data_IF_504057816382
#
_entry.id   IF_504057816382
#
_cell.length_a   1.000
_cell.length_b   1.000
_cell.length_c   1.000
_cell.angle_alpha   90.00
_cell.angle_beta   90.00
_cell.angle_gamma   90.00
#
_symmetry.space_group_name_H-M   'P 1'
#
loop_
_entity.id
_entity.type
_entity.pdbx_description
1 polymer ?
#
# COMPACT_ATOMS: atom_id res chain seq x y z
N UNK A 1 -50.81 38.73 -27.98
CA UNK A 1 -51.28 40.17 -28.85
C UNK A 1 -50.01 40.55 -29.82
N UNK A 2 -49.92 39.77 -30.90
CA UNK A 2 -48.32 40.01 -31.39
C UNK A 2 -48.50 40.05 -32.92
N UNK A 3 -49.64 40.12 -33.47
CA UNK A 3 -50.03 39.68 -34.94
C UNK A 3 -50.55 40.97 -35.67
N UNK A 4 -50.51 42.37 -35.33
CA UNK A 4 -51.01 43.28 -36.11
C UNK A 4 -49.53 45.06 -35.77
N UNK A 5 -48.57 44.93 -35.40
CA UNK A 5 -47.58 45.60 -35.01
C UNK A 5 -47.12 46.12 -36.81
N UNK A 6 -47.38 45.19 -37.86
CA UNK A 6 -47.21 45.37 -38.97
C UNK A 6 -48.21 46.92 -40.02
N UNK A 7 -49.29 46.41 -39.33
CA UNK A 7 -50.77 46.98 -39.74
C UNK A 7 -50.46 48.37 -39.53
N UNK A 8 -50.77 48.48 -37.85
CA UNK A 8 -50.55 49.71 -36.53
C UNK A 8 -48.99 50.73 -37.73
N UNK A 9 -47.95 49.90 -37.88
CA UNK A 9 -46.71 50.75 -38.37
C UNK A 9 -47.44 51.57 -39.41
N UNK A 10 -47.62 50.37 -40.60
CA UNK A 10 -48.11 51.18 -42.22
C UNK A 10 -49.26 52.33 -41.86
N UNK A 11 -50.54 51.88 -41.26
CA UNK A 11 -51.41 53.32 -40.37
C UNK A 11 -50.81 54.93 -39.68
N UNK A 12 -49.91 54.59 -39.07
CA UNK A 12 -49.61 55.14 -38.43
C UNK A 12 -48.12 56.18 -39.60
N UNK A 13 -47.61 55.60 -40.43
CA UNK A 13 -46.65 56.42 -41.01
C UNK A 13 -47.79 57.29 -42.37
N UNK A 14 -48.85 56.49 -42.75
CA UNK A 14 -49.89 57.13 -43.72
C UNK A 14 -50.33 58.44 -42.53
N UNK A 15 -50.83 58.19 -41.15
CA UNK A 15 -51.29 59.20 -40.31
C UNK A 15 -50.33 60.36 -40.39
N UNK A 16 -49.00 59.93 -40.51
CA UNK A 16 -47.90 61.29 -40.49
C UNK A 16 -47.73 62.25 -41.85
N UNK A 17 -48.01 61.18 -42.57
CA UNK A 17 -47.72 62.03 -43.90
C UNK A 17 -48.91 63.20 -44.22
N UNK A 18 -50.05 62.38 -43.94
CA UNK A 18 -51.08 63.33 -43.88
C UNK A 18 -51.59 64.49 -42.62
N UNK A 19 -50.72 64.21 -41.51
CA UNK A 19 -50.66 65.15 -40.62
C UNK A 19 -49.62 66.26 -40.85
N UNK A 20 -48.75 66.12 -41.50
CA UNK A 20 -47.35 66.77 -42.05
C UNK A 20 -48.29 67.83 -43.07
N UNK A 21 -48.97 66.99 -44.06
CA UNK A 21 -49.50 67.95 -45.10
C UNK A 21 -50.39 68.95 -44.55
N UNK A 22 -51.30 68.61 -43.45
CA UNK A 22 -51.75 69.55 -43.08
C UNK A 22 -51.33 70.54 -41.45
N UNK A 23 -50.10 70.64 -41.55
CA UNK A 23 -49.50 71.54 -40.75
C UNK A 23 -50.08 71.14 -39.64
N UNK A 24 -50.37 69.96 -38.66
CA UNK A 24 -50.76 69.44 -37.64
C UNK A 24 -50.11 69.45 -36.52
N UNK A 25 -48.63 70.18 -36.21
CA UNK A 25 -47.88 69.84 -35.31
C UNK A 25 -47.83 68.65 -34.19
N UNK A 26 -49.31 69.36 -33.43
CA UNK A 26 -49.44 68.02 -32.27
C UNK A 26 -50.01 67.19 -32.54
N UNK A 27 -50.73 66.73 -33.29
CA UNK A 27 -51.15 65.32 -33.54
C UNK A 27 -50.16 64.65 -34.29
N UNK A 28 -49.13 65.24 -35.39
CA UNK A 28 -47.90 64.68 -35.88
C UNK A 28 -46.94 64.45 -34.81
N UNK A 29 -46.85 65.08 -33.63
CA UNK A 29 -45.78 64.70 -32.38
C UNK A 29 -46.27 63.26 -31.68
N UNK A 30 -47.66 62.92 -31.45
CA UNK A 30 -48.26 62.21 -30.87
C UNK A 30 -48.26 60.71 -31.60
N UNK A 31 -48.25 61.12 -32.83
CA UNK A 31 -48.42 60.10 -33.61
C UNK A 31 -47.07 59.29 -34.17
N UNK A 32 -46.03 60.20 -33.96
CA UNK A 32 -44.34 60.11 -34.31
C UNK A 32 -44.38 59.25 -32.63
N UNK A 33 -44.61 59.60 -31.68
CA UNK A 33 -44.32 58.82 -30.70
C UNK A 33 -45.13 57.09 -30.46
N UNK A 34 -46.00 57.71 -30.65
CA UNK A 34 -46.92 55.74 -30.72
C UNK A 34 -46.32 54.82 -31.94
N UNK A 35 -45.68 55.69 -32.88
CA UNK A 35 -44.70 55.04 -33.64
C UNK A 35 -43.51 54.22 -32.97
N UNK A 36 -42.87 55.56 -32.45
CA UNK A 36 -41.48 55.22 -31.17
C UNK A 36 -41.71 54.35 -31.17
N UNK A 37 -42.62 54.24 -30.23
CA UNK A 37 -43.10 53.09 -28.90
C UNK A 37 -43.09 51.80 -29.33
N UNK A 38 -43.80 51.67 -30.57
CA UNK A 38 -44.07 50.47 -31.42
C UNK A 38 -42.41 50.26 -31.90
N UNK A 39 -42.19 50.98 -32.85
CA UNK A 39 -40.09 50.28 -33.14
C UNK A 39 -39.79 49.57 -31.70
N UNK A 40 -39.39 50.60 -30.24
CA UNK A 40 -39.01 50.25 -29.68
C UNK A 40 -39.50 48.91 -28.98
N UNK A 41 -40.75 48.61 -29.00
CA UNK A 41 -41.23 47.39 -28.82
C UNK A 41 -40.96 46.15 -29.80
N UNK A 42 -40.69 46.45 -31.16
CA UNK A 42 -40.37 45.70 -31.94
C UNK A 42 -39.09 45.78 -32.03
N UNK A 43 -38.03 45.94 -30.98
CA UNK A 43 -36.61 46.34 -31.16
C UNK A 43 -35.80 46.92 -31.97
N UNK A 44 -36.67 47.94 -32.79
CA UNK A 44 -35.96 48.62 -33.72
C UNK A 44 -35.78 50.10 -33.96
N UNK A 45 -34.51 49.68 -33.19
CA UNK A 45 -33.87 51.06 -32.03
C UNK A 45 -33.69 52.26 -33.21
N UNK A 46 -32.82 51.71 -33.91
CA UNK A 46 -32.73 53.14 -35.00
C UNK A 46 -33.60 53.88 -35.84
N UNK A 47 -34.93 53.26 -35.69
CA UNK A 47 -36.07 54.30 -36.58
C UNK A 47 -37.02 55.14 -35.46
N UNK A 48 -36.62 54.39 -33.76
CA UNK A 48 -37.23 55.26 -32.98
C UNK A 48 -37.22 56.49 -32.49
N UNK A 49 -35.25 56.38 -32.51
CA UNK A 49 -34.78 57.68 -31.56
C UNK A 49 -34.79 58.94 -32.72
N UNK A 50 -34.67 58.70 -33.71
CA UNK A 50 -35.24 59.79 -34.65
C UNK A 50 -36.37 60.77 -34.56
N UNK A 51 -37.42 59.90 -33.95
CA UNK A 51 -38.95 60.04 -34.37
C UNK A 51 -39.13 60.74 -32.78
N UNK A 52 -38.34 60.35 -32.12
CA UNK A 52 -38.12 60.94 -30.83
C UNK A 52 -37.33 62.15 -30.49
N UNK A 53 -36.64 62.61 -31.24
CA UNK A 53 -35.80 63.73 -31.21
C UNK A 53 -36.83 64.99 -32.03
N UNK A 54 -37.41 64.64 -32.93
CA UNK A 54 -38.40 65.45 -34.52
C UNK A 54 -39.58 65.62 -33.17
N UNK A 55 -40.20 64.89 -32.22
CA UNK A 55 -41.53 65.10 -30.94
C UNK A 55 -40.61 66.27 -30.37
N UNK A 56 -39.24 66.10 -29.42
CA UNK A 56 -38.95 66.73 -28.37
C UNK A 56 -38.50 68.26 -28.85
N UNK A 57 -37.87 68.37 -30.69
CA UNK A 57 -37.93 69.70 -31.53
C UNK A 57 -39.30 70.57 -31.24
N UNK A 58 -40.14 69.57 -31.63
CA UNK A 58 -41.77 70.48 -31.31
C UNK A 58 -42.25 70.44 -30.32
N UNK A 59 -42.09 69.80 -29.47
CA UNK A 59 -42.18 70.01 -28.07
C UNK A 59 -41.85 71.25 -27.65
N UNK A 60 -40.16 71.49 -27.47
CA UNK A 60 -39.67 72.64 -26.49
C UNK A 60 -40.18 73.84 -27.72
N UNK A 61 -40.57 73.97 -28.97
CA UNK A 61 -41.01 75.13 -30.13
C UNK A 61 -42.37 75.45 -29.14
N UNK A 62 -43.09 74.79 -28.99
CA UNK A 62 -44.59 74.75 -28.08
C UNK A 62 -44.46 75.11 -26.66
N UNK A 63 -44.00 75.33 -26.37
CA UNK A 63 -43.48 75.34 -24.46
C UNK A 63 -43.75 74.01 -24.02
N UNK A 64 -44.37 72.93 -24.33
CA UNK A 64 -43.97 71.42 -23.83
C UNK A 64 -42.61 70.70 -22.71
N UNK A 65 -42.18 71.38 -22.55
CA UNK A 65 -40.73 71.22 -22.63
C UNK A 65 -40.83 70.25 -21.65
N UNK A 66 -42.17 69.74 -20.25
CA UNK A 66 -42.19 68.18 -19.82
C UNK A 66 -42.15 67.55 -20.65
N UNK A 67 -42.84 67.39 -21.44
CA UNK A 67 -43.37 65.81 -22.19
C UNK A 67 -41.56 65.50 -22.80
N UNK A 68 -41.18 66.87 -23.30
CA UNK A 68 -39.69 66.94 -24.31
C UNK A 68 -38.81 66.15 -23.09
N UNK A 69 -38.82 66.45 -21.77
CA UNK A 69 -38.12 65.46 -20.81
C UNK A 69 -38.49 64.43 -20.55
N UNK A 70 -39.71 63.55 -20.87
CA UNK A 70 -40.06 62.35 -20.51
C UNK A 70 -39.35 62.08 -21.59
N UNK A 71 -39.48 61.79 -22.85
CA UNK A 71 -39.00 61.22 -24.25
C UNK A 71 -37.32 61.70 -23.68
N UNK A 72 -36.59 62.12 -23.54
CA UNK A 72 -35.14 62.16 -23.24
C UNK A 72 -34.79 60.63 -22.39
N UNK A 73 -35.23 60.34 -21.33
CA UNK A 73 -35.45 59.39 -20.43
C UNK A 73 -35.79 57.87 -21.66
N UNK A 74 -36.65 57.79 -22.55
CA UNK A 74 -37.09 56.41 -23.46
C UNK A 74 -36.18 56.29 -24.34
N UNK A 75 -35.44 57.90 -24.73
CA UNK A 75 -33.75 57.58 -25.67
C UNK A 75 -33.02 57.42 -24.63
N UNK A 76 -32.59 57.78 -23.59
CA UNK A 76 -31.62 56.77 -22.87
C UNK A 76 -31.51 55.53 -22.70
N UNK A 77 -33.41 55.02 -22.63
CA UNK A 77 -33.53 53.35 -22.35
C UNK A 77 -33.08 52.70 -23.46
N UNK A 78 -33.54 53.42 -24.52
CA UNK A 78 -32.88 52.85 -26.52
C UNK A 78 -31.41 52.49 -26.08
N UNK A 79 -30.87 53.33 -25.80
CA UNK A 79 -29.13 53.90 -25.21
C UNK A 79 -29.07 52.68 -24.38
N UNK A 80 -29.42 52.40 -23.31
CA UNK A 80 -29.00 51.19 -22.27
C UNK A 80 -29.62 50.34 -23.04
N UNK A 81 -30.24 50.09 -23.78
CA UNK A 81 -31.12 48.16 -24.34
C UNK A 81 -29.33 47.94 -25.69
N UNK A 82 -29.18 48.99 -26.04
CA UNK A 82 -28.10 48.83 -26.95
C UNK A 82 -26.73 48.93 -26.35
N UNK A 83 -26.55 48.71 -25.22
CA UNK A 83 -25.43 48.52 -24.89
C UNK A 83 -24.35 49.98 -24.63
N UNK A 84 -24.80 50.90 -24.96
CA UNK A 84 -24.27 52.21 -24.52
C UNK A 84 -24.80 53.25 -23.71
N UNK A 85 -24.17 52.40 -22.34
CA UNK A 85 -24.66 53.50 -20.77
C UNK A 85 -23.84 55.24 -21.06
N UNK A 86 -23.03 55.20 -21.70
CA UNK A 86 -22.82 56.77 -21.46
C UNK A 86 -23.60 57.11 -22.10
N UNK A 87 -23.59 57.34 -23.74
CA UNK A 87 -25.25 57.63 -24.42
C UNK A 87 -26.66 57.79 -23.44
N UNK A 88 -26.61 56.63 -22.57
CA UNK A 88 -28.03 56.63 -21.62
C UNK A 88 -27.93 57.28 -20.84
N UNK A 89 -26.48 57.69 -19.74
CA UNK A 89 -26.53 58.53 -18.70
C UNK A 89 -26.41 59.87 -19.46
N UNK A 90 -26.22 60.29 -20.43
CA UNK A 90 -26.26 61.69 -21.26
C UNK A 90 -27.61 62.25 -21.73
N UNK A 91 -28.42 61.66 -21.63
CA UNK A 91 -30.34 61.71 -22.15
C UNK A 91 -30.48 61.89 -20.62
N UNK A 92 -30.61 60.95 -19.56
CA UNK A 92 -30.99 60.59 -18.30
C UNK A 92 -30.43 62.07 -17.61
N UNK A 93 -29.38 62.04 -17.53
CA UNK A 93 -28.91 63.59 -16.66
C UNK A 93 -29.45 64.85 -17.84
N UNK A 94 -29.90 65.13 -18.63
CA UNK A 94 -30.79 65.74 -19.39
C UNK A 94 -32.41 66.41 -18.91
N UNK A 95 -32.80 64.69 -18.51
CA UNK A 95 -34.04 64.57 -18.20
C UNK A 95 -34.44 65.12 -16.66
N UNK A 96 -32.89 64.84 -16.22
CA UNK A 96 -32.72 64.73 -14.68
C UNK A 96 -32.61 66.51 -13.75
N UNK A 97 -31.93 67.51 -14.98
CA UNK A 97 -31.69 68.60 -15.49
C UNK A 97 -32.85 69.48 -14.82
N UNK A 98 -33.62 68.87 -15.72
CA UNK A 98 -35.04 69.96 -16.06
C UNK A 98 -35.87 69.31 -14.96
N UNK A 99 -36.28 67.88 -14.64
CA UNK A 99 -37.11 67.78 -13.80
C UNK A 99 -36.63 68.32 -11.95
N UNK A 100 -35.23 68.62 -12.04
CA UNK A 100 -34.72 69.24 -10.88
C UNK A 100 -34.88 70.14 -10.71
N UNK A 101 -34.40 71.36 -11.35
CA UNK A 101 -35.10 72.56 -11.98
C UNK A 101 -36.41 73.00 -11.84
N UNK A 102 -37.52 72.37 -11.83
CA UNK A 102 -39.15 72.28 -12.04
C UNK A 102 -39.30 71.65 -10.51
N UNK A 103 -38.66 71.31 -10.04
CA UNK A 103 -39.38 70.55 -8.46
C UNK A 103 -39.96 69.22 -8.08
N UNK A 104 -39.81 68.56 -9.88
CA UNK A 104 -40.55 67.43 -10.05
C UNK A 104 -40.25 66.27 -9.66
N UNK A 105 -40.11 65.74 -7.93
CA UNK A 105 -40.02 65.00 -7.71
C UNK A 105 -40.14 63.63 -8.01
N UNK A 106 -41.78 63.49 -8.17
CA UNK A 106 -42.10 62.44 -8.92
C UNK A 106 -41.68 61.98 -9.95
N UNK A 107 -41.30 62.63 -11.12
CA UNK A 107 -40.70 62.56 -12.71
C UNK A 107 -39.05 62.26 -12.59
N UNK A 108 -38.77 62.86 -11.56
CA UNK A 108 -37.14 62.77 -10.90
C UNK A 108 -37.09 61.61 -10.41
N UNK A 109 -37.79 60.74 -9.83
CA UNK A 109 -37.83 59.27 -9.30
C UNK A 109 -37.72 58.16 -10.34
N UNK A 110 -38.65 58.70 -11.48
CA UNK A 110 -38.87 57.82 -12.76
C UNK A 110 -37.43 57.95 -13.29
N UNK A 111 -36.62 59.14 -13.54
CA UNK A 111 -35.59 59.13 -14.11
C UNK A 111 -34.37 58.30 -13.28
N UNK A 112 -34.43 58.57 -11.89
CA UNK A 112 -33.50 57.57 -11.07
C UNK A 112 -34.06 56.14 -11.31
N UNK A 113 -34.91 55.46 -11.27
CA UNK A 113 -35.20 53.91 -11.71
C UNK A 113 -34.45 53.57 -12.85
N UNK A 114 -34.94 54.11 -13.66
CA UNK A 114 -34.45 54.12 -15.18
C UNK A 114 -32.61 53.95 -15.80
N UNK A 115 -31.92 55.18 -14.62
CA UNK A 115 -30.97 55.26 -14.22
C UNK A 115 -30.06 53.72 -13.66
N UNK A 116 -31.06 53.68 -12.55
CA UNK A 116 -30.50 52.88 -11.69
C UNK A 116 -30.60 50.96 -12.66
N UNK A 117 -31.97 51.08 -13.52
CA UNK A 117 -31.65 49.39 -14.14
C UNK A 117 -30.60 49.74 -15.37
N UNK A 118 -30.47 51.03 -15.98
CA UNK A 118 -29.12 50.82 -17.03
C UNK A 118 -27.97 50.85 -16.52
N UNK A 119 -27.37 50.97 -15.19
CA UNK A 119 -26.08 50.95 -14.52
C UNK A 119 -26.51 49.02 -13.98
N UNK A 120 -27.52 48.24 -13.41
CA UNK A 120 -27.52 47.29 -13.10
C UNK A 120 -27.04 46.54 -14.70
N UNK A 121 -27.66 46.90 -15.65
CA UNK A 121 -27.51 45.83 -16.99
C UNK A 121 -26.08 46.41 -17.41
N UNK A 122 -25.03 47.08 -16.90
CA UNK A 122 -23.74 47.19 -17.48
C UNK A 122 -23.15 46.93 -16.24
N UNK A 123 -23.63 46.11 -15.11
CA UNK A 123 -22.94 45.14 -14.02
C UNK A 123 -22.56 46.11 -13.03
N UNK A 124 -23.38 47.46 -12.92
CA UNK A 124 -22.62 48.45 -11.99
C UNK A 124 -23.47 48.70 -10.89
N UNK A 125 -23.54 47.33 -10.19
CA UNK A 125 -24.62 47.21 -9.03
C UNK A 125 -24.79 48.27 -7.72
N UNK A 126 -23.34 48.29 -7.48
CA UNK A 126 -23.43 49.43 -6.43
C UNK A 126 -23.50 51.00 -6.34
N UNK A 127 -23.67 51.64 -7.97
CA UNK A 127 -23.72 52.49 -8.29
C UNK A 127 -25.43 52.51 -8.82
N UNK A 128 -25.69 51.59 -9.09
CA UNK A 128 -27.37 51.45 -9.49
C UNK A 128 -28.06 51.61 -8.28
N UNK A 129 -27.40 50.83 -7.06
CA UNK A 129 -28.24 50.65 -5.56
C UNK A 129 -28.76 52.06 -5.07
N UNK A 130 -27.68 53.13 -5.05
CA UNK A 130 -27.66 54.17 -4.44
C UNK A 130 -29.13 55.27 -5.44
N UNK A 131 -29.35 55.13 -6.73
CA UNK A 131 -30.10 55.59 -7.46
C UNK A 131 -31.56 55.04 -7.58
N UNK A 132 -31.61 53.27 -6.86
CA UNK A 132 -32.54 52.93 -6.79
C UNK A 132 -33.57 53.35 -5.54
N UNK A 133 -32.49 53.48 -4.59
CA UNK A 133 -32.94 53.80 -3.17
C UNK A 133 -33.51 54.99 -3.00
N UNK A 134 -33.09 56.12 -3.91
CA UNK A 134 -33.07 57.61 -3.98
C UNK A 134 -34.56 57.76 -4.45
N UNK A 135 -34.61 57.08 -5.92
CA UNK A 135 -36.08 57.01 -6.09
C UNK A 135 -37.07 56.03 -5.54
N UNK A 136 -37.31 55.43 -4.53
CA UNK A 136 -37.59 54.18 -3.84
C UNK A 136 -38.30 55.33 -2.74
N UNK A 137 -37.47 56.14 -1.85
CA UNK A 137 -37.56 57.30 -1.23
C UNK A 137 -38.52 58.21 -1.71
N UNK A 138 -38.20 58.54 -2.87
CA UNK A 138 -39.29 59.19 -3.24
C UNK A 138 -40.78 58.83 -3.48
N UNK A 139 -40.61 58.17 -3.81
CA UNK A 139 -41.81 57.06 -4.50
C UNK A 139 -43.16 56.88 -3.09
N UNK A 140 -42.28 56.46 -2.11
CA UNK A 140 -42.68 56.30 -0.85
C UNK A 140 -43.51 57.24 -0.38
N UNK A 141 -43.14 58.22 -0.10
CA UNK A 141 -43.70 59.86 -0.25
C UNK A 141 -45.33 59.79 -0.82
N UNK A 142 -45.48 58.91 -1.97
CA UNK A 142 -46.87 58.65 -2.73
C UNK A 142 -47.33 57.53 -2.68
N UNK A 143 -48.53 57.31 -2.74
CA UNK A 143 -49.20 55.99 -2.30
C UNK A 143 -49.26 55.01 -3.00
N UNK A 144 -49.61 55.56 -4.94
CA UNK A 144 -50.03 54.97 -5.82
C UNK A 144 -49.40 53.47 -6.00
N UNK A 145 -49.81 52.36 -5.95
CA UNK A 145 -49.12 51.03 -6.39
C UNK A 145 -48.72 50.96 -7.61
N UNK A 146 -49.18 51.68 -8.61
CA UNK A 146 -48.96 51.84 -9.92
C UNK A 146 -47.46 52.67 -9.81
N UNK A 147 -47.19 53.36 -9.34
CA UNK A 147 -45.81 53.89 -9.50
C UNK A 147 -44.46 53.16 -8.30
N UNK A 148 -45.15 52.87 -6.84
CA UNK A 148 -44.52 52.38 -6.17
C UNK A 148 -43.67 51.12 -6.60
N UNK A 149 -44.88 49.96 -6.72
CA UNK A 149 -43.99 49.10 -7.60
C UNK A 149 -42.91 48.38 -8.20
N UNK A 150 -43.15 49.02 -9.48
CA UNK A 150 -41.84 49.34 -10.46
C UNK A 150 -40.85 49.47 -9.60
N UNK A 151 -40.52 50.57 -8.53
CA UNK A 151 -39.36 51.27 -7.62
C UNK A 151 -39.26 50.34 -6.84
N UNK A 152 -40.20 49.21 -5.95
CA UNK A 152 -39.45 48.30 -5.31
C UNK A 152 -38.60 47.15 -5.91
N UNK A 153 -39.58 46.63 -7.21
CA UNK A 153 -39.11 45.74 -7.87
C UNK A 153 -37.45 45.72 -8.38
N UNK A 154 -37.20 47.07 -9.03
CA UNK A 154 -36.17 47.41 -9.51
C UNK A 154 -35.19 47.25 -8.20
N UNK A 155 -35.03 48.14 -7.22
CA UNK A 155 -34.84 48.20 -5.68
C UNK A 155 -34.68 46.65 -5.66
N UNK A 156 -35.45 45.71 -5.35
CA UNK A 156 -34.74 44.47 -5.10
C UNK A 156 -34.39 43.53 -5.95
N UNK A 157 -34.42 44.26 -7.56
CA UNK A 157 -33.50 43.08 -8.48
C UNK A 157 -32.10 43.43 -8.01
N UNK A 158 -31.50 44.82 -7.84
CA UNK A 158 -30.23 45.23 -7.19
C UNK A 158 -30.18 44.62 -6.17
N UNK A 159 -30.81 44.46 -5.54
CA UNK A 159 -30.44 43.81 -3.82
C UNK A 159 -30.16 42.30 -4.38
N UNK A 160 -30.93 41.34 -5.04
CA UNK A 160 -30.78 39.94 -5.70
C UNK A 160 -29.14 40.20 -6.39
N UNK A 161 -29.20 41.25 -6.58
CA UNK A 161 -27.16 41.29 -7.60
C UNK A 161 -26.34 40.99 -6.70
N UNK A 162 -26.63 41.81 -5.31
CA UNK A 162 -25.59 42.30 -4.40
C UNK A 162 -25.77 40.89 -3.56
N UNK A 163 -26.37 40.13 -4.10
CA UNK A 163 -26.91 38.86 -3.13
C UNK A 163 -27.12 39.05 -1.40
N UNK A 164 -28.09 40.52 -1.46
CA UNK A 164 -29.05 41.11 0.09
C UNK A 164 -29.87 39.81 -0.31
N UNK A 165 -30.13 39.08 -0.41
CA UNK A 165 -31.62 38.33 -1.13
C UNK A 165 -32.93 38.34 0.58
N UNK A 166 -32.55 38.84 1.60
CA UNK A 166 -33.23 38.69 2.81
C UNK A 166 -33.79 40.38 2.42
N UNK A 167 -33.34 41.35 2.07
CA UNK A 167 -34.05 42.92 1.87
C UNK A 167 -34.73 43.00 0.52
N UNK A 168 -33.81 41.90 -0.74
CA UNK A 168 -34.93 41.70 -1.68
C UNK A 168 -36.09 40.78 -1.45
N UNK A 169 -36.72 39.98 -0.47
CA UNK A 169 -37.36 39.47 -0.31
C UNK A 169 -38.41 40.23 0.77
N UNK A 170 -38.31 41.01 1.19
CA UNK A 170 -39.23 41.85 2.45
C UNK A 170 -39.64 43.34 1.06
N UNK A 171 -38.32 43.48 0.40
CA UNK A 171 -39.26 44.90 -0.81
C UNK A 171 -39.93 44.11 -1.95
N UNK A 172 -39.79 42.55 -1.92
CA UNK A 172 -41.08 42.08 -3.03
C UNK A 172 -42.30 41.57 -2.36
N UNK A 173 -41.87 41.23 -1.26
CA UNK A 173 -43.25 41.09 -0.42
C UNK A 173 -44.32 42.49 -0.17
N UNK A 174 -43.29 43.80 0.07
CA UNK A 174 -43.79 44.64 0.23
C UNK A 174 -44.59 45.30 -1.03
N UNK A 175 -44.50 44.86 -2.35
CA UNK A 175 -44.59 45.24 -3.83
C UNK A 175 -45.90 44.12 -3.95
N UNK A 176 -45.96 43.00 -3.36
CA UNK A 176 -47.37 42.34 -3.00
C UNK A 176 -48.26 42.92 -2.45
N UNK A 177 -48.21 43.34 -1.37
CA UNK A 177 -49.16 44.27 -0.32
C UNK A 177 -49.96 45.22 -1.26
N UNK A 178 -49.09 46.13 -2.02
CA UNK A 178 -49.80 47.13 -3.19
C UNK A 178 -50.87 46.75 -4.05
N UNK A 179 -49.93 45.51 -4.73
CA UNK A 179 -50.71 44.79 -6.08
C UNK A 179 -52.19 44.03 -5.33
N UNK A 180 -52.26 43.59 -4.17
CA UNK A 180 -53.33 43.32 -3.59
C UNK A 180 -54.60 43.94 -4.38
N UNK A 181 -54.90 45.38 -4.00
CA UNK A 181 -55.49 46.06 -4.46
C UNK A 181 -56.04 46.49 -6.26
N UNK A 182 -54.96 46.18 -6.98
CA UNK A 182 -54.35 46.14 -7.83
C UNK A 182 -54.59 45.05 -9.20
N UNK A 183 -55.40 44.96 -9.62
CA UNK A 183 -55.76 43.46 -10.43
C UNK A 183 -54.56 43.32 -11.39
N UNK A 184 -53.12 43.48 -11.65
CA UNK A 184 -52.37 43.19 -12.12
C UNK A 184 -51.57 42.70 -12.18
N UNK A 185 -51.84 41.68 -12.68
CA UNK A 185 -51.67 40.01 -12.87
C UNK A 185 -50.39 39.38 -13.16
N UNK A 186 -49.70 40.64 -14.36
CA UNK A 186 -48.05 40.62 -14.70
C UNK A 186 -47.29 40.87 -13.97
N UNK A 187 -47.31 41.98 -12.87
CA UNK A 187 -46.64 42.37 -11.82
C UNK A 187 -46.60 41.49 -10.35
N UNK A 188 -47.68 40.90 -10.81
CA UNK A 188 -47.56 40.16 -8.96
C UNK A 188 -47.37 38.56 -9.64
N UNK A 189 -46.95 38.23 -11.32
CA UNK A 189 -46.21 36.73 -11.59
C UNK A 189 -44.86 37.04 -11.53
N UNK A 190 -44.39 38.52 -12.08
CA UNK A 190 -42.93 38.86 -12.26
C UNK A 190 -42.79 38.74 -10.30
N UNK A 191 -43.39 39.33 -9.53
CA UNK A 191 -42.63 38.67 -8.52
C UNK A 191 -42.58 37.84 -7.96
N UNK A 192 -43.64 37.01 -8.17
CA UNK A 192 -43.39 35.78 -7.57
C UNK A 192 -42.68 34.53 -8.28
N UNK A 193 -41.93 35.06 -9.40
CA UNK A 193 -40.82 34.75 -9.89
C UNK A 193 -39.20 34.93 -9.54
N UNK A 194 -39.40 36.56 -8.93
CA UNK A 194 -38.12 36.67 -7.97
C UNK A 194 -37.96 35.77 -6.86
N UNK A 195 -39.42 36.06 -6.22
CA UNK A 195 -39.08 35.33 -5.11
C UNK A 195 -38.64 34.06 -5.16
N UNK A 196 -39.16 32.89 -6.20
CA UNK A 196 -38.56 31.73 -6.15
C UNK A 196 -37.26 31.46 -6.43
N UNK A 197 -36.48 32.48 -7.13
CA UNK A 197 -35.49 32.38 -7.52
C UNK A 197 -34.27 33.05 -5.85
N UNK A 198 -34.59 33.67 -5.37
CA UNK A 198 -34.02 33.97 -4.08
C UNK A 198 -34.62 32.92 -3.20
N UNK A 199 -35.27 32.04 -3.44
CA UNK A 199 -35.89 31.27 -1.94
C UNK A 199 -34.51 29.40 -2.80
N UNK A 200 -34.38 29.49 -4.07
CA UNK A 200 -33.50 28.60 -4.34
C UNK A 200 -32.15 29.00 -4.46
N UNK A 201 -31.91 30.17 -4.07
CA UNK A 201 -30.71 30.64 -4.17
C UNK A 201 -30.00 30.58 -2.32
N UNK A 202 -31.13 30.46 -1.54
CA UNK A 202 -30.76 29.98 -0.01
C UNK A 202 -31.16 29.08 0.09
N UNK A 203 -31.37 28.16 -1.14
CA UNK A 203 -31.35 26.40 -1.19
C UNK A 203 -32.41 25.85 -0.12
N UNK A 204 -33.89 26.51 -0.04
CA UNK A 204 -35.41 26.65 0.30
C UNK A 204 -36.17 26.15 -0.86
N UNK A 205 -35.56 24.72 -1.16
CA UNK A 205 -36.67 24.03 -2.59
C UNK A 205 -38.00 23.93 -2.19
N UNK A 206 -38.46 23.83 -0.95
CA UNK A 206 -40.03 23.63 -1.12
C UNK A 206 -40.39 24.93 -1.07
N UNK A 207 -40.23 26.32 -0.66
CA UNK A 207 -40.95 27.57 -0.19
C UNK A 207 -40.30 28.57 -2.13
N UNK A 208 -39.34 28.03 -2.75
CA UNK A 208 -38.93 28.42 -3.87
C UNK A 208 -40.24 27.28 -4.96
N UNK A 209 -40.52 26.21 -5.00
CA UNK A 209 -41.62 25.54 -5.65
C UNK A 209 -43.10 26.24 -5.10
N UNK A 210 -43.25 26.60 -3.47
CA UNK A 210 -44.57 27.06 -3.60
C UNK A 210 -44.60 28.38 -4.15
N UNK A 211 -43.27 29.53 -4.21
CA UNK A 211 -43.65 30.61 -5.02
C UNK A 211 -43.86 30.47 -6.90
N UNK A 212 -42.71 29.23 -7.34
CA UNK A 212 -43.09 28.91 -8.92
C UNK A 212 -44.69 29.09 -9.16
N UNK A 213 -45.56 27.98 -8.03
CA UNK A 213 -46.60 27.14 -8.32
C UNK A 213 -47.89 28.53 -8.71
N UNK A 214 -47.22 29.54 -7.87
CA UNK A 214 -48.41 31.19 -7.51
C UNK A 214 -47.74 31.87 -8.85
N UNK A 215 -46.66 32.07 -9.21
CA UNK A 215 -46.37 32.58 -10.69
C UNK A 215 -47.18 31.76 -11.65
N UNK A 216 -47.00 30.52 -11.14
CA UNK A 216 -47.48 29.48 -12.68
C UNK A 216 -49.11 29.51 -13.17
N UNK A 217 -49.99 29.89 -11.20
CA UNK A 217 -51.31 29.96 -11.60
C UNK A 217 -51.87 31.48 -12.31
N UNK A 218 -50.95 32.36 -11.78
CA UNK A 218 -51.15 33.45 -12.39
C UNK A 218 -50.46 33.60 -14.07
N UNK A 219 -49.58 33.22 -14.63
CA UNK A 219 -49.70 32.65 -15.85
C UNK A 219 -50.47 31.90 -16.32
N UNK A 220 -51.15 31.06 -16.09
CA UNK A 220 -52.17 30.51 -16.19
C UNK A 220 -53.09 31.25 -17.18
N UNK A 221 -53.45 32.38 -16.64
CA UNK A 221 -54.25 33.37 -17.32
C UNK A 221 -53.97 33.91 -18.56
N UNK A 222 -52.45 34.03 -18.97
CA UNK A 222 -52.22 34.58 -19.82
C UNK A 222 -51.33 33.87 -21.22
N UNK A 223 -51.16 32.69 -21.14
CA UNK A 223 -50.88 31.79 -22.45
C UNK A 223 -50.21 30.13 -22.40
N UNK A 224 -50.62 29.19 -23.59
CA UNK A 224 -50.59 27.89 -23.48
C UNK A 224 -49.36 27.51 -23.95
N UNK A 225 -48.58 28.32 -24.56
CA UNK A 225 -47.51 27.85 -25.57
C UNK A 225 -46.17 27.01 -24.80
N UNK A 226 -45.68 28.73 -23.82
CA UNK A 226 -44.20 28.46 -23.19
C UNK A 226 -44.19 27.72 -22.34
N UNK A 227 -45.34 27.32 -21.51
CA UNK A 227 -46.16 26.32 -20.15
C UNK A 227 -45.60 25.25 -20.51
N UNK A 228 -45.88 24.10 -21.77
CA UNK A 228 -45.49 23.19 -21.81
C UNK A 228 -44.03 23.10 -22.05
N UNK A 229 -43.34 24.10 -22.70
CA UNK A 229 -41.93 23.77 -23.29
C UNK A 229 -41.04 24.69 -21.22
N UNK A 230 -41.74 24.68 -20.53
CA UNK A 230 -41.04 25.23 -19.30
C UNK A 230 -41.07 23.77 -18.29
N UNK A 231 -42.87 23.35 -18.27
CA UNK A 231 -42.88 22.01 -17.37
C UNK A 231 -42.25 20.99 -18.41
N UNK A 232 -41.90 20.57 -19.41
CA UNK A 232 -41.61 19.64 -19.92
C UNK A 232 -39.78 20.01 -19.73
N UNK A 233 -39.47 21.05 -19.72
CA UNK A 233 -37.61 21.33 -18.95
C UNK A 233 -37.36 21.56 -18.01
N UNK A 234 -38.81 21.43 -17.19
CA UNK A 234 -38.96 21.22 -15.48
C UNK A 234 -38.88 19.70 -14.77
N UNK A 235 -39.58 18.84 -15.60
CA UNK A 235 -40.10 16.89 -15.45
C UNK A 235 -38.51 16.71 -16.03
N UNK A 236 -37.97 17.30 -17.03
CA UNK A 236 -36.20 16.76 -17.44
C UNK A 236 -35.86 17.02 -15.93
N UNK A 237 -35.11 18.20 -15.31
CA UNK A 237 -34.99 18.77 -14.49
C UNK A 237 -35.08 17.73 -13.31
N UNK A 238 -35.96 17.56 -12.75
CA UNK A 238 -36.30 16.90 -11.58
C UNK A 238 -36.11 15.29 -11.45
N UNK A 239 -36.59 14.85 -12.38
CA UNK A 239 -36.02 13.43 -12.85
C UNK A 239 -34.61 13.08 -13.22
N UNK A 240 -34.09 14.15 -13.36
CA UNK A 240 -32.54 14.10 -13.66
C UNK A 240 -31.44 14.14 -12.06
N UNK A 241 -32.55 15.27 -11.50
CA UNK A 241 -31.62 15.46 -9.93
C UNK A 241 -32.40 14.13 -9.13
N UNK A 242 -33.32 13.48 -9.11
CA UNK A 242 -34.02 12.27 -8.31
C UNK A 242 -33.04 11.48 -8.86
N UNK A 243 -32.77 11.44 -10.25
CA UNK A 243 -31.63 9.73 -10.49
C UNK A 243 -30.06 10.11 -10.14
N UNK A 244 -29.90 11.27 -10.04
CA UNK A 244 -28.44 12.02 -9.47
C UNK A 244 -28.04 11.61 -8.03
N UNK A 245 -29.39 11.27 -7.45
CA UNK A 245 -29.76 11.41 -6.04
C UNK A 245 -29.32 9.78 -5.63
N UNK A 246 -30.61 8.99 -6.09
CA UNK A 246 -30.63 7.77 -5.99
C UNK A 246 -28.98 6.95 -7.09
N UNK A 247 -28.48 8.16 -7.96
CA UNK A 247 -27.23 6.95 -8.37
C UNK A 247 -26.25 7.32 -6.83
N UNK A 248 -25.87 8.62 -6.15
CA UNK A 248 -25.31 8.82 -5.64
C UNK A 248 -25.43 8.01 -4.00
N UNK A 249 -26.42 7.49 -3.65
CA UNK A 249 -26.75 6.67 -2.78
C UNK A 249 -26.45 5.39 -3.52
N UNK A 250 -26.72 4.95 -4.37
CA UNK A 250 -26.04 3.53 -5.07
C UNK A 250 -24.45 3.27 -4.90
N UNK A 251 -23.85 5.04 -5.11
CA UNK A 251 -22.16 4.78 -4.73
C UNK A 251 -21.82 4.91 -3.91
N UNK A 252 -22.51 5.14 -2.98
CA UNK A 252 -22.14 5.28 -0.98
C UNK A 252 -22.73 3.69 -0.77
N UNK A 253 -23.65 3.32 -1.22
CA UNK A 253 -23.92 1.59 -0.96
C UNK A 253 -23.13 0.67 -1.48
N UNK A 254 -22.47 0.81 -2.84
CA UNK A 254 -21.34 -0.11 -3.57
C UNK A 254 -19.98 -0.02 -2.73
N UNK A 255 -19.37 1.73 -2.53
CA UNK A 255 -18.56 1.75 -1.91
C UNK A 255 -18.19 1.02 -0.06
N UNK A 256 -19.18 1.34 0.74
CA UNK A 256 -19.65 0.42 1.76
C UNK A 256 -19.59 -1.12 1.54
N UNK A 257 -20.41 -1.79 0.48
CA UNK A 257 -20.41 -3.04 0.26
C UNK A 257 -18.68 -3.71 -0.28
N UNK A 258 -18.13 -2.64 -1.17
CA UNK A 258 -16.78 -2.99 -1.69
C UNK A 258 -15.88 -3.06 -0.30
N UNK A 259 -15.81 -2.46 0.85
CA UNK A 259 -14.90 -1.89 1.99
C UNK A 259 -15.27 -3.13 3.03
N UNK A 260 -16.48 -3.46 3.06
CA UNK A 260 -17.11 -5.01 3.39
C UNK A 260 -16.33 -6.22 2.97
N UNK A 261 -16.35 -6.80 1.56
CA UNK A 261 -15.48 -7.53 1.04
C UNK A 261 -14.22 -7.49 1.18
N UNK A 262 -13.26 -6.29 1.17
CA UNK A 262 -12.03 -5.93 1.38
C UNK A 262 -11.41 -6.43 2.73
N UNK A 263 -12.93 -6.07 3.81
CA UNK A 263 -11.88 -6.85 5.15
C UNK A 263 -12.61 -8.28 5.08
N UNK A 264 -13.37 -8.65 5.22
CA UNK A 264 -13.99 -10.19 4.70
C UNK A 264 -12.91 -10.92 3.86
N UNK A 265 -12.43 -10.63 2.70
CA UNK A 265 -10.96 -11.16 1.94
C UNK A 265 -10.02 -11.01 3.31
N UNK A 266 -9.22 -10.05 3.86
CA UNK A 266 -8.01 -9.76 4.74
C UNK A 266 -8.41 -10.94 5.65
N UNK A 267 -9.28 -10.89 6.51
CA UNK A 267 -10.10 -12.31 7.63
C UNK A 267 -9.89 -12.96 7.17
N UNK A 268 -10.30 -13.80 5.66
CA UNK A 268 -9.58 -15.03 5.24
C UNK A 268 -8.65 -15.09 5.19
N UNK A 269 -8.07 -14.41 4.69
CA UNK A 269 -6.46 -14.30 4.46
C UNK A 269 -5.72 -14.48 6.01
N UNK A 270 -5.78 -14.04 6.66
CA UNK A 270 -5.44 -13.93 8.09
C UNK A 270 -5.31 -15.38 8.74
N UNK A 271 -6.86 -15.76 8.57
CA UNK A 271 -7.17 -17.29 9.00
C UNK A 271 -6.40 -18.06 8.80
N UNK A 272 -6.41 -18.22 7.06
CA UNK A 272 -5.69 -19.21 6.03
C UNK A 272 -3.90 -18.66 6.79
N UNK A 273 -3.30 -18.37 7.39
CA UNK A 273 -1.76 -18.03 7.33
C UNK A 273 -1.88 -18.34 8.52
N UNK A 274 -2.75 -18.60 9.89
CA UNK A 274 -2.53 -18.74 11.31
C UNK A 274 -2.90 -20.39 10.79
N UNK A 275 -3.87 -21.16 9.79
CA UNK A 275 -3.83 -22.58 10.18
C UNK A 275 -2.86 -22.87 9.43
N UNK A 276 -2.02 -22.44 8.20
CA UNK A 276 -0.55 -22.63 7.70
C UNK A 276 0.42 -22.76 8.93
N UNK A 277 0.57 -21.64 9.79
CA UNK A 277 1.01 -21.58 10.90
C UNK A 277 1.05 -23.38 12.06
N UNK A 278 -0.02 -23.03 12.13
CA UNK A 278 -0.26 -24.54 13.28
C UNK A 278 0.14 -25.58 12.08
N UNK A 279 -0.60 -25.70 11.07
CA UNK A 279 -0.13 -27.20 10.53
C UNK A 279 1.12 -27.64 10.26
N UNK A 280 2.14 -25.95 10.08
CA UNK A 280 3.47 -26.22 9.76
C UNK A 280 4.34 -26.41 11.48
N UNK A 281 3.75 -26.15 12.29
CA UNK A 281 4.03 -26.74 13.59
C UNK A 281 3.91 -28.21 14.13
N UNK A 282 2.58 -28.37 13.82
CA UNK A 282 2.35 -30.36 13.64
C UNK A 282 3.17 -30.78 13.40
N UNK A 283 3.71 -30.33 11.81
CA UNK A 283 4.62 -31.24 10.83
C UNK A 283 6.02 -31.73 11.37
N UNK A 284 6.44 -30.08 12.17
CA UNK A 284 8.05 -30.00 12.48
C UNK A 284 7.87 -30.61 14.07
N UNK A 285 6.62 -31.29 14.76
CA UNK A 285 6.46 -32.11 15.78
C UNK A 285 6.61 -33.10 15.89
N UNK A 286 6.10 -34.02 14.74
CA UNK A 286 6.22 -35.03 14.25
C UNK A 286 7.21 -35.44 13.59
N UNK A 287 8.19 -34.61 12.62
CA UNK A 287 9.41 -34.84 12.64
C UNK A 287 10.57 -34.70 13.68
N UNK A 288 10.22 -34.19 14.51
CA UNK A 288 10.95 -34.41 15.55
C UNK A 288 10.90 -35.51 16.67
N UNK A 289 9.60 -36.08 16.61
CA UNK A 289 9.34 -37.29 17.31
C UNK A 289 9.98 -38.25 16.64
N UNK A 290 9.70 -38.39 14.95
CA UNK A 290 10.10 -39.54 14.57
C UNK A 290 12.00 -39.41 14.46
N UNK A 291 12.42 -38.77 14.40
CA UNK A 291 13.88 -38.15 14.64
C UNK A 291 14.35 -39.01 16.45
N UNK A 292 13.62 -38.38 17.13
CA UNK A 292 13.85 -39.16 18.38
C UNK A 292 13.93 -40.12 18.56
N UNK A 293 12.57 -41.03 18.05
CA UNK A 293 12.51 -42.37 18.29
C UNK A 293 13.38 -43.41 17.41
N UNK A 294 14.08 -42.63 16.14
CA UNK A 294 14.76 -43.61 15.43
C UNK A 294 16.27 -43.13 16.05
N UNK A 295 16.81 -42.35 16.96
CA UNK A 295 18.00 -41.95 17.80
C UNK A 295 17.61 -42.78 18.73
N UNK A 296 16.67 -43.16 19.36
CA UNK A 296 16.38 -43.98 20.71
C UNK A 296 16.36 -45.67 20.39
N UNK A 297 16.08 -45.68 18.75
CA UNK A 297 16.15 -47.03 18.22
C UNK A 297 17.87 -47.65 17.92
N UNK A 298 18.68 -46.56 17.26
CA UNK A 298 19.84 -46.35 16.66
C UNK A 298 20.54 -46.50 18.06
N UNK A 299 20.20 -46.00 18.88
CA UNK A 299 21.17 -45.69 20.27
C UNK A 299 21.42 -47.59 21.13
N UNK A 300 20.15 -48.24 21.19
CA UNK A 300 20.00 -49.10 21.64
C UNK A 300 20.30 -50.29 20.56
N UNK A 301 21.03 -50.24 19.53
CA UNK A 301 21.13 -51.24 18.69
C UNK A 301 23.13 -50.85 18.57
N UNK A 302 23.45 -49.71 19.00
CA UNK A 302 24.75 -49.63 19.66
C UNK A 302 25.18 -50.05 20.87
N UNK A 303 24.34 -49.89 21.35
CA UNK A 303 24.95 -50.75 23.09
C UNK A 303 24.41 -51.75 22.62
N UNK A 304 23.78 -52.56 22.02
CA UNK A 304 23.61 -54.00 21.91
C UNK A 304 24.95 -54.69 21.59
N UNK A 305 25.53 -53.91 20.44
CA UNK A 305 27.08 -54.28 20.08
C UNK A 305 28.06 -54.02 20.64
N UNK A 306 28.29 -53.13 21.41
CA UNK A 306 29.17 -52.63 22.57
C UNK A 306 28.95 -53.64 23.57
N UNK A 307 27.78 -54.45 23.91
CA UNK A 307 27.87 -55.04 24.89
C UNK A 307 28.67 -56.70 24.21
N UNK A 308 28.47 -57.17 23.01
CA UNK A 308 28.64 -58.11 22.31
C UNK A 308 30.93 -58.04 22.15
N UNK A 309 31.04 -56.63 21.96
CA UNK A 309 32.29 -56.53 21.30
C UNK A 309 33.22 -57.15 22.54
N UNK A 310 32.47 -56.01 24.25
CA UNK A 310 32.97 -56.12 25.18
C UNK A 310 33.07 -57.93 25.87
N UNK A 311 31.99 -58.47 25.83
CA UNK A 311 32.10 -60.18 25.92
C UNK A 311 33.40 -60.56 25.07
N UNK A 312 33.41 -60.30 23.90
CA UNK A 312 34.41 -61.18 23.29
C UNK A 312 35.22 -60.26 23.76
N UNK A 313 36.09 -59.78 23.72
CA UNK A 313 37.60 -59.06 24.29
C UNK A 313 37.35 -59.92 25.52
N UNK A 314 36.42 -60.22 26.43
CA UNK A 314 36.97 -60.50 27.56
C UNK A 314 36.88 -62.02 27.62
N UNK A 315 36.43 -62.80 26.64
CA UNK A 315 36.94 -64.27 26.31
C UNK A 315 38.50 -64.31 25.71
N UNK A 316 38.45 -63.08 24.61
CA UNK A 316 39.89 -63.57 24.00
C UNK A 316 41.21 -63.01 24.97
N UNK A 317 40.79 -61.97 26.09
CA UNK A 317 41.56 -62.10 27.21
C UNK A 317 41.74 -62.91 27.99
N UNK A 318 41.13 -63.87 28.58
CA UNK A 318 40.66 -65.40 28.87
C UNK A 318 42.04 -66.18 28.27
N UNK A 319 41.58 -66.47 27.16
CA UNK A 319 42.33 -67.18 25.86
C UNK A 319 43.91 -67.11 26.03
N UNK A 320 44.02 -65.72 26.32
CA UNK A 320 45.60 -65.01 26.37
C UNK A 320 46.03 -65.12 27.18
N UNK A 321 45.59 -65.20 28.58
CA UNK A 321 45.78 -65.56 30.06
C UNK A 321 46.60 -67.02 30.19
N UNK A 322 45.15 -67.82 29.74
CA UNK A 322 45.07 -69.58 29.90
C UNK A 322 46.87 -70.15 28.77
N UNK A 323 47.11 -69.16 27.32
CA UNK A 323 47.97 -69.51 26.63
C UNK A 323 49.44 -69.21 27.23
N UNK A 324 49.47 -67.99 28.19
CA UNK A 324 50.76 -67.86 29.28
C UNK A 324 51.24 -68.80 29.61
N UNK A 325 49.97 -69.31 30.52
CA UNK A 325 49.97 -70.11 31.59
C UNK A 325 50.74 -71.40 31.24
N UNK A 326 50.24 -71.73 30.04
CA UNK A 326 50.88 -72.89 29.09
C UNK A 326 52.77 -72.93 28.87
N UNK A 327 52.54 -71.91 28.41
CA UNK A 327 54.00 -71.09 27.72
C UNK A 327 55.15 -71.03 29.22
N UNK A 328 55.09 -70.74 30.36
CA UNK A 328 55.62 -70.52 31.51
C UNK A 328 55.65 -71.97 32.02
N UNK A 329 54.67 -73.06 31.63
CA UNK A 329 55.07 -74.27 32.16
C UNK A 329 55.60 -74.75 31.28
N UNK A 330 55.25 -74.71 29.85
CA UNK A 330 56.22 -75.81 29.08
C UNK A 330 57.80 -75.20 29.38
N UNK A 331 58.46 -73.56 29.97
CA UNK A 331 59.55 -73.42 29.92
C UNK A 331 60.04 -73.75 31.20
N UNK A 332 59.55 -74.11 32.02
CA UNK A 332 59.55 -74.84 33.16
C UNK A 332 60.42 -76.06 33.45
N UNK A 333 59.29 -76.89 32.58
CA UNK A 333 59.92 -78.26 32.30
C UNK A 333 60.68 -78.44 30.99
N UNK A 334 61.26 -77.19 30.31
CA UNK A 334 62.20 -77.40 29.18
C UNK A 334 63.88 -77.23 30.70
N UNK A 335 63.81 -75.88 31.19
CA UNK A 335 64.90 -76.16 31.82
C UNK A 335 64.98 -77.15 32.84
N UNK A 336 64.40 -77.66 33.51
CA UNK A 336 64.48 -78.89 34.23
C UNK A 336 64.72 -80.03 33.51
N UNK A 337 64.52 -80.05 32.21
CA UNK A 337 65.16 -80.93 31.42
C UNK A 337 66.82 -80.71 31.30
N UNK A 338 67.39 -79.17 31.18
CA UNK A 338 68.51 -79.17 30.58
C UNK A 338 69.38 -78.94 32.45
N UNK A 339 68.74 -79.04 33.30
CA UNK A 339 69.58 -78.96 34.22
C UNK A 339 69.66 -80.59 34.34
N UNK A 340 69.05 -81.57 34.17
CA UNK A 340 69.16 -83.04 34.01
C UNK A 340 69.98 -83.50 33.21
N UNK A 341 70.12 -82.80 32.14
CA UNK A 341 71.39 -83.18 31.48
C UNK A 341 72.73 -82.73 31.75
N UNK A 342 72.65 -81.62 33.16
CA UNK A 342 73.83 -80.91 33.73
C UNK A 342 74.45 -81.91 34.49
N UNK A 343 73.46 -82.82 35.01
CA UNK A 343 73.49 -83.53 36.76
C UNK A 343 74.58 -84.79 35.53
N UNK A 344 73.50 -85.42 34.20
CA UNK A 344 74.36 -86.53 33.55
C UNK A 344 75.86 -86.11 33.46
N UNK A 345 76.35 -84.92 32.50
CA UNK A 345 77.60 -84.66 32.38
C UNK A 345 78.44 -84.76 32.94
N UNK A 346 78.13 -83.89 34.34
CA UNK A 346 78.64 -83.86 35.37
C UNK A 346 79.05 -85.23 36.15
N UNK A 347 78.84 -86.41 35.67
CA UNK A 347 78.45 -87.71 36.22
C UNK A 347 80.01 -87.93 35.78
N UNK A 348 80.12 -87.93 34.39
CA UNK A 348 81.11 -88.80 33.62
C UNK A 348 82.46 -87.79 34.19
N UNK A 349 82.39 -86.79 34.08
CA UNK A 349 83.55 -85.62 34.36
C UNK A 349 84.71 -86.63 35.75
N UNK A 350 86.00 -86.76 35.38
CA UNK A 350 86.37 -87.36 36.53
C UNK A 350 86.67 -86.08 37.57
N UNK A 351 86.61 -86.92 39.24
CA UNK A 351 86.79 -86.12 40.32
C UNK A 351 87.60 -85.92 40.41
N UNK A 352 87.83 -84.65 41.19
CA UNK A 352 88.93 -83.88 41.58
C UNK A 352 90.09 -85.15 42.61
N UNK A 353 89.35 -85.77 43.24
CA UNK A 353 89.64 -86.63 43.82
C UNK A 353 90.88 -88.05 43.15
N UNK A 354 90.47 -87.99 41.88
CA UNK A 354 90.88 -88.88 41.10
C UNK A 354 92.03 -88.21 40.31
N UNK A 355 92.12 -87.08 40.47
CA UNK A 355 93.41 -86.66 39.85
C UNK A 355 94.05 -86.42 40.80
N UNK A 356 93.61 -86.13 42.18
CA UNK A 356 94.53 -86.25 43.21
C UNK A 356 95.49 -87.66 43.63
N UNK A 357 94.80 -88.79 43.12
CA UNK A 357 95.63 -89.72 43.24
C UNK A 357 96.56 -90.34 42.41
N UNK A 358 96.91 -89.69 41.27
CA UNK A 358 97.17 -89.77 40.09
C UNK A 358 98.40 -89.04 40.06
N UNK A 359 98.10 -87.69 39.92
CA UNK A 359 99.23 -86.45 39.60
C UNK A 359 99.01 -85.83 40.99
N UNK A 360 100.65 -85.47 41.51
CA UNK A 360 100.89 -85.05 42.44
C UNK A 360 100.98 -83.43 42.19
N UNK A 361 101.20 -82.92 41.17
CA UNK A 361 101.10 -81.10 40.63
C UNK A 361 100.37 -81.27 38.86
N UNK A 362 98.81 -80.69 39.50
CA UNK A 362 98.23 -80.72 38.55
C UNK A 362 97.11 -79.13 38.50
N UNK A 363 96.50 -78.48 38.01
CA UNK A 363 95.13 -77.91 37.63
C UNK A 363 94.01 -78.00 37.00
N UNK A 364 93.13 -77.81 37.26
CA UNK A 364 91.78 -78.03 36.48
C UNK A 364 91.28 -76.77 35.98
N UNK A 365 90.72 -76.58 35.03
CA UNK A 365 90.06 -74.90 34.82
C UNK A 365 88.81 -75.77 33.84
N UNK A 366 87.44 -75.80 34.10
CA UNK A 366 86.40 -75.57 33.35
C UNK A 366 85.29 -75.04 33.64
N UNK A 367 85.21 -74.02 32.54
CA UNK A 367 84.24 -73.14 32.61
C UNK A 367 83.13 -73.24 31.15
N UNK A 368 82.00 -73.97 31.44
CA UNK A 368 80.83 -73.44 30.32
C UNK A 368 80.28 -72.57 30.04
N UNK A 369 80.13 -72.30 28.80
CA UNK A 369 79.19 -71.22 28.35
C UNK A 369 77.95 -70.89 28.69
N UNK A 370 77.02 -72.28 28.68
CA UNK A 370 75.83 -72.28 28.61
C UNK A 370 75.13 -73.32 30.14
N UNK A 371 74.58 -73.57 30.34
CA UNK A 371 74.46 -74.30 31.59
C UNK A 371 74.66 -75.89 31.84
N UNK A 372 75.47 -76.41 30.15
CA UNK A 372 76.27 -78.02 30.27
C UNK A 372 77.05 -77.31 28.91
N UNK A 373 78.22 -78.32 29.02
CA UNK A 373 79.61 -78.12 28.13
C UNK A 373 79.33 -78.85 26.82
N UNK A 374 79.85 -78.52 25.36
CA UNK A 374 80.31 -79.70 24.41
C UNK A 374 82.03 -80.44 24.49
N UNK A 375 82.20 -79.19 25.37
CA UNK A 375 83.66 -79.75 25.94
C UNK A 375 83.76 -80.66 27.36
N UNK A 376 84.60 -81.71 27.74
CA UNK A 376 84.97 -82.45 28.72
C UNK A 376 86.56 -82.72 28.76
N UNK A 377 87.05 -82.82 29.89
CA UNK A 377 88.32 -83.64 30.53
C UNK A 377 87.61 -85.10 30.75
N UNK A 378 88.86 -85.78 30.71
CA UNK A 378 88.73 -87.78 31.10
C UNK A 378 90.55 -88.06 31.31
N UNK A 379 90.10 -88.78 32.60
CA UNK A 379 91.48 -89.68 33.37
C UNK A 379 91.17 -90.63 33.40
N UNK A 380 91.73 -91.85 33.02
CA UNK A 380 91.76 -93.19 33.53
C UNK A 380 93.72 -94.24 33.73
N UNK A 381 93.48 -95.19 34.31
CA UNK A 381 94.22 -95.47 34.53
C UNK A 381 94.56 -97.33 33.99
N UNK A 382 95.40 -97.35 33.45
CA UNK A 382 96.17 -98.58 32.74
C UNK A 382 96.87 -98.98 32.81
N UNK A 383 97.60 -100.24 33.34
CA UNK A 383 99.00 -101.36 33.77
C UNK A 383 99.67 -100.32 34.10
N UNK A 384 99.70 -99.52 35.59
CA UNK A 384 100.79 -98.61 35.76
C UNK A 384 101.25 -97.27 35.03
N UNK A 385 100.05 -97.17 33.47
CA UNK A 385 99.90 -95.86 32.75
C UNK A 385 98.64 -94.76 33.33
N UNK A 386 98.75 -93.45 33.63
CA UNK A 386 98.05 -92.84 33.15
C UNK A 386 97.93 -92.08 32.05
N UNK A 387 96.25 -92.36 31.83
CA UNK A 387 95.94 -91.47 30.35
C UNK A 387 94.66 -90.74 31.03
N UNK A 388 95.05 -89.65 29.52
CA UNK A 388 94.03 -88.40 30.17
C UNK A 388 94.21 -87.25 28.75
N UNK A 389 92.82 -86.82 28.50
CA UNK A 389 92.38 -85.96 27.61
C UNK A 389 91.64 -84.58 28.28
N UNK A 390 92.09 -83.82 27.12
CA UNK A 390 90.95 -82.81 27.24
C UNK A 390 90.63 -82.81 25.43
N UNK A 391 89.08 -82.65 25.60
CA UNK A 391 88.68 -82.91 24.23
C UNK A 391 87.24 -81.56 24.20
N UNK A 392 87.28 -80.91 23.07
CA UNK A 392 86.26 -79.89 22.26
C UNK A 392 85.23 -80.77 21.58
N UNK A 393 83.91 -81.42 22.00
CA UNK A 393 83.15 -81.63 21.04
C UNK A 393 81.93 -80.22 20.10
N UNK A 394 82.22 -80.40 19.17
CA UNK A 394 81.15 -79.93 18.21
C UNK A 394 79.83 -79.87 18.99
N UNK A 395 79.21 -78.55 19.53
CA UNK A 395 78.56 -78.34 19.70
C UNK A 395 77.95 -77.49 20.92
N UNK A 396 76.82 -76.69 21.33
CA UNK A 396 76.45 -76.55 22.19
C UNK A 396 74.84 -76.61 23.06
N UNK A 397 74.69 -76.82 24.35
CA UNK A 397 73.62 -77.28 25.01
C UNK A 397 73.48 -78.32 24.85
N UNK A 398 72.01 -79.20 25.44
CA UNK A 398 71.69 -80.67 25.88
C UNK A 398 72.93 -81.64 24.59
N UNK A 399 72.47 -81.07 23.64
CA UNK A 399 73.01 -81.86 22.13
C UNK A 399 74.65 -82.16 22.24
N UNK A 400 74.99 -80.64 22.77
CA UNK A 400 76.58 -81.06 23.23
C UNK A 400 76.59 -81.91 23.99
N UNK A 401 76.38 -81.68 25.05
CA UNK A 401 76.75 -82.45 26.54
C UNK A 401 76.59 -84.08 26.30
N UNK A 402 75.39 -84.62 25.62
CA UNK A 402 75.60 -85.37 25.07
C UNK A 402 76.13 -86.21 23.81
N UNK A 403 76.79 -85.59 23.21
CA UNK A 403 78.47 -85.70 22.45
C UNK A 403 79.45 -86.18 23.34
N UNK A 404 79.54 -85.51 24.48
CA UNK A 404 80.84 -85.41 25.41
C UNK A 404 80.51 -86.73 26.04
N UNK A 405 79.38 -86.83 26.22
CA UNK A 405 78.86 -87.96 27.15
C UNK A 405 79.40 -89.21 26.89
N UNK A 406 79.27 -89.99 24.82
CA UNK A 406 79.03 -90.41 24.30
C UNK A 406 80.88 -90.65 23.77
N UNK A 407 81.18 -89.60 23.87
CA UNK A 407 83.04 -89.93 23.32
C UNK A 407 83.63 -89.82 24.63
N UNK A 408 83.24 -89.75 25.95
CA UNK A 408 84.48 -89.82 27.20
C UNK A 408 83.66 -91.20 27.73
N UNK A 409 82.58 -91.88 27.37
CA UNK A 409 82.03 -93.35 27.87
C UNK A 409 83.14 -94.11 26.61
N UNK A 410 83.03 -93.82 25.32
CA UNK A 410 84.02 -94.32 24.28
C UNK A 410 85.21 -94.21 24.33
N UNK A 411 85.98 -93.50 24.86
CA UNK A 411 87.47 -93.73 25.06
C UNK A 411 87.68 -94.15 26.93
N UNK A 412 86.86 -94.34 27.47
CA UNK A 412 86.84 -95.14 28.26
C UNK A 412 86.93 -96.80 28.35
N UNK A 413 85.71 -97.18 27.65
CA UNK A 413 85.66 -98.33 26.69
C UNK A 413 86.59 -98.67 26.09
N UNK A 414 87.22 -98.38 24.89
CA UNK A 414 88.28 -98.15 24.00
C UNK A 414 89.64 -98.42 25.05
N UNK A 415 89.75 -97.88 26.10
CA UNK A 415 91.43 -98.05 27.09
C UNK A 415 90.96 -99.49 28.12
N UNK A 416 89.79 -99.18 28.38
CA UNK A 416 89.26 -100.83 29.48
C UNK A 416 88.82 -102.21 28.80
N UNK A 417 88.26 -101.68 28.28
CA UNK A 417 87.46 -102.93 27.45
C UNK A 417 88.71 -103.75 26.35
N UNK A 418 88.88 -102.74 25.26
CA UNK A 418 89.64 -103.19 24.40
C UNK A 418 91.23 -103.06 23.88
N UNK A 419 91.32 -102.30 25.78
CA UNK A 419 92.96 -102.53 26.12
C UNK A 419 93.92 -102.07 24.98
N UNK A 420 93.72 -100.70 24.21
CA UNK A 420 94.27 -99.78 23.26
C UNK A 420 94.80 -99.05 23.52
N UNK A 421 96.46 -99.82 24.15
CA UNK A 421 96.83 -98.63 25.05
C UNK A 421 97.85 -97.37 24.35
N UNK A 422 97.98 -97.50 23.27
CA UNK A 422 98.10 -96.73 22.40
C UNK A 422 97.81 -95.37 21.70
N UNK A 423 97.84 -94.01 22.16
CA UNK A 423 97.11 -92.90 22.12
C UNK A 423 96.71 -92.48 20.57
N UNK A 424 97.17 -93.20 19.85
CA UNK A 424 96.36 -92.49 17.81
C UNK A 424 95.60 -94.11 18.38
N UNK A 425 95.70 -95.10 17.99
CA UNK A 425 94.40 -96.37 17.95
C UNK A 425 93.82 -96.16 18.86
N UNK A 426 94.12 -95.59 20.29
CA UNK A 426 92.75 -95.76 21.18
C UNK A 426 91.94 -94.29 20.57
N UNK A 427 92.16 -92.64 19.58
CA UNK A 427 91.24 -92.32 19.47
C UNK A 427 90.35 -92.63 18.31
N UNK A 428 91.40 -93.40 17.67
CA UNK A 428 90.74 -94.35 16.35
C UNK A 428 89.32 -95.30 16.03
N UNK A 429 89.60 -96.17 17.55
CA UNK A 429 88.49 -96.83 18.49
C UNK A 429 87.53 -95.79 19.02
N UNK A 430 87.95 -94.88 19.61
CA UNK A 430 86.57 -94.40 20.01
C UNK A 430 85.89 -93.65 18.64
N UNK A 431 86.19 -93.40 17.95
CA UNK A 431 85.42 -92.86 16.24
C UNK A 431 84.38 -94.11 16.30
N UNK A 432 84.99 -95.43 16.19
CA UNK A 432 84.52 -96.39 15.37
C UNK A 432 83.14 -97.15 16.60
N UNK A 433 83.28 -96.56 17.76
CA UNK A 433 82.05 -96.89 18.86
C UNK A 433 80.81 -95.92 19.22
#
# INVERSE_FOLDING_TARGET
>A
ILGRNDIAIKLLLRSIKTYDSLHLENKLAVTRVILANIYEKERLLKEAIPLYRKTITSYNQQNFKEYAAKYLVNIGNIYSYSHQLDSALYYYNKAENFYSDKNNEHELSYVYINKGVALMNHNKNNEAYDFLKKALEIRRKNVSANEIVPALISFADVNIRLSNYQQAKELLQEALEYLKSSQNLEQETEIYQKLAGIETSLKNYKSAADFFNKALTLKDSLNNSEKQKIIQNLKIAYETEKKELENKQLKEEKEKALLEAELNARLLKSESAKNRLFLSIIILLVAAAGITSWFIVQLRKRNKIITQQKQLVEKQKEEVEEQKQIIERKNEEILDSINYAKYLQNAILPSLSEFDKHLENYFLLFQPKDIVSGDFYWLETLNEHIYFAAADCTGHGVPGAMVSFVCSSALTKALTEDQKTETGPLLDRTREL
#
